data_IF_805137661489
#
_entry.id   IF_805137661489
#
_cell.length_a   1.000
_cell.length_b   1.000
_cell.length_c   1.000
_cell.angle_alpha   90.00
_cell.angle_beta   90.00
_cell.angle_gamma   90.00
#
_symmetry.space_group_name_H-M   'P 1'
#
loop_
_entity.id
_entity.type
_entity.pdbx_description
1 polymer ?
#
# COMPACT_ATOMS: atom_id res chain seq x y z
N UNK A 1 21.50 9.62 -6.87
CA UNK A 1 21.79 8.66 -5.74
C UNK A 1 20.26 7.59 -5.25
N UNK A 2 20.87 6.29 -5.77
CA UNK A 2 19.57 5.25 -5.28
C UNK A 2 19.53 5.31 -3.82
N UNK A 3 18.49 5.52 -3.56
CA UNK A 3 17.84 5.49 -1.40
C UNK A 3 17.94 3.83 -1.27
N UNK A 4 18.32 3.82 -0.10
CA UNK A 4 18.00 2.59 0.12
C UNK A 4 16.64 2.59 1.13
N UNK A 5 15.92 1.74 0.50
CA UNK A 5 14.03 1.77 0.65
C UNK A 5 14.02 0.34 1.91
N UNK A 6 13.31 0.48 2.53
CA UNK A 6 12.47 -1.00 3.46
C UNK A 6 11.42 -1.40 2.81
N UNK A 7 11.28 -2.55 2.27
CA UNK A 7 10.09 -3.26 1.58
C UNK A 7 9.58 -3.91 2.88
N UNK A 8 8.38 -3.99 2.85
CA UNK A 8 7.42 -4.82 3.96
C UNK A 8 6.81 -5.90 2.86
N UNK A 9 6.74 -7.54 3.12
CA UNK A 9 6.35 -8.62 1.82
C UNK A 9 4.89 -8.41 2.12
N UNK A 10 4.07 -8.56 1.36
CA UNK A 10 2.67 -9.07 1.42
C UNK A 10 2.95 -10.60 0.63
N UNK A 11 2.15 -11.61 1.05
CA UNK A 11 1.80 -12.59 0.54
C UNK A 11 0.45 -13.29 0.86
N UNK A 12 0.25 -14.25 -0.24
CA UNK A 12 -1.09 -14.74 0.05
C UNK A 12 -0.99 -15.61 0.86
N UNK A 13 -1.88 -15.85 1.63
CA UNK A 13 -2.48 -16.90 2.85
C UNK A 13 -1.43 -18.20 2.48
N UNK A 14 -1.01 -18.87 1.44
CA UNK A 14 -0.34 -19.80 1.06
C UNK A 14 1.20 -19.65 0.94
N UNK A 15 1.67 -18.30 1.02
CA UNK A 15 2.96 -17.32 1.49
C UNK A 15 3.40 -17.52 -0.22
N UNK A 16 2.80 -17.34 -1.24
CA UNK A 16 3.36 -16.68 -1.93
C UNK A 16 3.74 -14.65 -1.77
N UNK A 17 4.75 -14.70 -2.57
CA UNK A 17 4.88 -12.92 -2.18
C UNK A 17 4.04 -12.57 -3.49
N UNK A 18 3.43 -11.60 -3.22
CA UNK A 18 2.82 -10.27 -4.52
C UNK A 18 2.92 -9.09 -4.52
N UNK A 19 3.47 -8.89 -3.54
CA UNK A 19 3.73 -7.08 -3.45
C UNK A 19 4.50 -7.01 -2.16
N UNK A 20 5.30 -5.65 -2.56
CA UNK A 20 6.39 -5.17 -1.52
C UNK A 20 5.64 -3.28 -1.34
N UNK A 21 5.64 -3.17 0.10
CA UNK A 21 5.34 -2.14 0.44
C UNK A 21 6.25 -1.64 0.84
N UNK A 22 6.38 -0.52 0.28
CA UNK A 22 8.07 0.21 0.42
C UNK A 22 7.98 1.35 1.75
N UNK A 23 8.64 1.23 2.49
CA UNK A 23 8.74 2.29 3.44
C UNK A 23 9.97 2.87 3.42
N UNK A 24 9.99 4.25 4.04
CA UNK A 24 11.60 5.11 4.48
C UNK A 24 11.82 4.14 5.08
N UNK A 25 13.34 4.09 4.76
CA UNK A 25 14.34 2.93 5.32
C UNK A 25 15.00 3.39 6.50
N UNK A 26 14.63 4.15 7.53
CA UNK A 26 15.50 3.97 8.19
C UNK A 26 15.00 4.32 9.92
N UNK A 27 15.55 3.21 10.86
CA UNK A 27 15.10 3.41 11.85
C UNK A 27 15.16 4.40 13.01
N UNK A 28 16.03 5.46 12.58
CA UNK A 28 16.19 6.87 13.37
C UNK A 28 15.01 8.08 13.03
N UNK A 29 13.64 7.54 13.72
CA UNK A 29 12.59 8.85 13.53
C UNK A 29 12.83 10.52 13.78
N UNK A 30 13.89 10.76 14.36
CA UNK A 30 14.28 11.79 14.85
C UNK A 30 15.86 12.70 13.85
N UNK A 31 16.14 11.79 13.02
CA UNK A 31 16.98 12.97 11.71
C UNK A 31 16.35 12.40 10.62
N UNK A 32 15.51 11.84 10.06
CA UNK A 32 14.73 11.69 9.21
C UNK A 32 14.03 13.13 9.03
N UNK A 33 12.84 13.20 10.37
CA UNK A 33 12.65 13.94 10.38
C UNK A 33 12.66 15.47 9.87
N UNK A 34 13.74 15.96 10.51
CA UNK A 34 14.62 17.19 10.31
C UNK A 34 14.85 17.35 8.62
N UNK A 35 15.63 16.38 8.40
CA UNK A 35 15.90 16.45 6.61
C UNK A 35 15.00 16.37 5.67
N UNK A 36 13.90 15.80 5.80
CA UNK A 36 12.65 15.61 4.95
C UNK A 36 11.72 16.75 5.25
N UNK A 37 11.51 17.39 5.56
CA UNK A 37 10.63 18.60 6.18
C UNK A 37 11.59 19.38 5.81
N UNK A 38 12.57 19.30 5.36
CA UNK A 38 13.22 20.53 3.62
C UNK A 38 13.56 19.98 2.75
N UNK A 39 13.23 18.39 2.42
CA UNK A 39 12.67 18.28 0.76
C UNK A 39 11.40 18.69 0.37
N UNK A 40 11.54 19.66 -1.26
CA UNK A 40 9.73 19.15 -1.69
C UNK A 40 9.58 18.23 -1.69
N UNK A 41 8.01 17.46 -1.71
CA UNK A 41 7.13 16.42 -1.68
C UNK A 41 7.24 15.98 -2.88
N UNK A 42 7.56 16.53 -4.00
CA UNK A 42 7.75 16.76 -5.47
C UNK A 42 9.05 16.01 -5.38
N UNK A 43 10.21 16.21 -4.74
CA UNK A 43 12.11 15.90 -4.82
C UNK A 43 11.45 14.42 -4.30
N UNK A 44 11.29 14.15 -3.32
CA UNK A 44 10.74 12.72 -2.33
C UNK A 44 10.58 12.44 -3.25
N UNK A 45 8.93 12.25 -3.81
CA UNK A 45 8.68 11.33 -4.34
C UNK A 45 9.06 10.57 -5.96
N UNK A 46 9.44 11.83 -6.42
CA UNK A 46 10.36 11.05 -7.99
C UNK A 46 11.94 10.71 -7.35
N UNK A 47 12.04 10.74 -6.35
CA UNK A 47 13.50 9.67 -5.86
C UNK A 47 12.99 8.32 -5.46
N UNK A 48 11.88 8.52 -4.99
CA UNK A 48 11.25 6.98 -5.17
C UNK A 48 10.64 6.55 -6.00
N UNK A 49 10.49 7.11 -7.13
CA UNK A 49 9.98 6.86 -8.08
C UNK A 49 11.10 5.91 -9.14
N UNK A 50 12.16 7.23 -9.25
CA UNK A 50 13.31 6.71 -9.91
C UNK A 50 13.81 5.46 -8.99
N UNK A 51 14.25 5.12 -7.79
CA UNK A 51 14.57 3.95 -7.27
C UNK A 51 13.87 2.80 -7.75
N UNK A 52 13.08 2.77 -7.67
CA UNK A 52 11.61 1.54 -8.03
C UNK A 52 11.75 1.64 -9.72
N UNK A 53 12.37 2.30 -10.67
CA UNK A 53 12.44 2.34 -11.80
C UNK A 53 13.73 1.40 -12.18
N UNK A 54 14.89 1.78 -11.10
CA UNK A 54 16.09 1.23 -10.95
C UNK A 54 16.49 -1.16 -10.70
N UNK A 55 14.84 -1.09 -9.98
CA UNK A 55 14.27 -2.51 -9.82
C UNK A 55 12.89 -2.44 -10.67
N UNK A 56 12.85 -1.95 -11.52
CA UNK A 56 11.83 -2.87 -12.56
C UNK A 56 11.96 -4.05 -13.03
N UNK A 57 13.17 -4.42 -13.50
CA UNK A 57 13.02 -5.89 -14.27
C UNK A 57 12.94 -6.83 -13.52
N UNK A 58 13.45 -6.64 -11.59
CA UNK A 58 12.85 -7.71 -10.62
C UNK A 58 11.65 -7.96 -10.18
N UNK A 59 10.72 -6.56 -10.37
CA UNK A 59 9.38 -6.62 -10.20
C UNK A 59 8.45 -7.11 -11.35
N UNK A 60 8.95 -7.03 -12.52
CA UNK A 60 8.26 -7.92 -13.66
C UNK A 60 8.88 -9.10 -13.67
N UNK A 61 10.02 -9.92 -13.58
CA UNK A 61 10.36 -10.89 -13.61
C UNK A 61 8.84 -11.65 -12.73
N UNK A 62 9.48 -11.34 -11.40
CA UNK A 62 8.50 -11.88 -10.45
C UNK A 62 7.32 -11.72 -10.18
N UNK A 63 6.44 -10.51 -11.03
CA UNK A 63 5.18 -10.01 -10.74
C UNK A 63 5.03 -9.97 -10.09
N UNK A 64 5.87 -8.87 -9.41
CA UNK A 64 5.17 -8.33 -8.08
C UNK A 64 4.90 -6.99 -8.33
N UNK A 65 3.94 -6.54 -7.32
CA UNK A 65 3.10 -4.97 -7.39
C UNK A 65 4.32 -4.52 -6.14
N UNK A 66 4.35 -3.02 -6.55
CA UNK A 66 5.33 -1.98 -5.54
C UNK A 66 4.00 -0.94 -5.35
N UNK A 67 4.16 -1.29 -4.11
CA UNK A 67 3.08 -0.29 -3.24
C UNK A 67 3.96 0.94 -2.28
N UNK A 68 3.37 2.24 -2.78
CA UNK A 68 3.64 3.36 -2.25
C UNK A 68 2.41 4.23 -1.51
N UNK A 69 2.80 4.69 -0.23
CA UNK A 69 1.77 5.16 0.66
C UNK A 69 2.16 6.98 0.12
N UNK A 70 1.19 7.59 -0.09
CA UNK A 70 0.67 9.09 -0.66
C UNK A 70 0.25 9.41 0.17
N UNK A 71 0.40 10.93 0.46
CA UNK A 71 -0.15 11.59 1.16
C UNK A 71 -1.00 12.56 0.47
N UNK A 72 -2.00 13.64 0.76
CA UNK A 72 -2.61 14.90 0.37
C UNK A 72 -1.51 15.65 -0.82
N UNK A 73 -0.42 15.73 -0.33
CA UNK A 73 0.31 17.14 -1.26
C UNK A 73 1.11 16.24 -2.33
N UNK A 74 1.17 15.00 -2.30
CA UNK A 74 1.69 13.70 -2.93
C UNK A 74 1.24 13.67 -4.08
N UNK A 75 -0.23 13.51 -3.50
CA UNK A 75 -1.64 13.13 -4.47
C UNK A 75 -1.63 14.18 -5.27
N UNK A 76 -1.81 15.75 -4.66
CA UNK A 76 -1.54 16.83 -6.00
C UNK A 76 0.06 16.96 -6.95
N UNK A 77 0.83 16.58 -6.05
CA UNK A 77 2.05 16.69 -7.57
C UNK A 77 1.65 15.50 -8.23
N UNK A 78 1.04 13.93 -8.32
CA UNK A 78 1.04 13.23 -8.83
C UNK A 78 -0.14 13.67 -10.14
N UNK A 79 -1.35 14.59 -9.23
CA UNK A 79 -2.22 15.03 -10.72
C UNK A 79 -1.69 15.86 -11.13
N UNK A 80 -0.85 16.66 -10.75
CA UNK A 80 -0.33 18.38 -11.43
C UNK A 80 1.10 17.67 -12.40
N UNK A 81 1.76 16.98 -12.01
CA UNK A 81 2.76 16.83 -12.83
C UNK A 81 2.75 15.61 -13.96
N UNK A 82 3.15 16.33 -15.16
CA UNK A 82 2.73 15.11 -16.16
C UNK A 82 4.21 14.54 -16.71
N UNK A 83 5.29 14.79 -16.01
CA UNK A 83 6.44 14.22 -15.72
C UNK A 83 6.28 13.43 -14.88
N UNK A 84 5.64 13.02 -13.82
CA UNK A 84 5.66 11.75 -12.81
C UNK A 84 4.77 10.90 -13.15
N UNK A 85 3.39 11.35 -14.20
CA UNK A 85 2.53 10.54 -14.73
C UNK A 85 3.20 9.72 -15.65
N UNK A 86 4.10 10.67 -15.90
CA UNK A 86 4.88 9.46 -17.38
C UNK A 86 5.74 8.55 -16.65
N UNK A 87 6.92 8.76 -15.97
CA UNK A 87 7.07 7.79 -15.22
C UNK A 87 6.07 6.38 -14.37
N UNK A 88 5.08 6.71 -13.88
CA UNK A 88 3.93 6.25 -13.18
C UNK A 88 3.54 5.23 -14.73
N UNK A 89 3.50 5.66 -15.61
CA UNK A 89 2.58 4.90 -16.92
C UNK A 89 3.45 3.45 -17.35
N UNK A 90 5.07 4.02 -17.25
CA UNK A 90 6.29 3.40 -17.40
C UNK A 90 6.48 1.98 -16.32
N UNK A 91 5.63 1.86 -15.28
CA UNK A 91 5.92 1.54 -14.28
C UNK A 91 4.57 0.94 -13.49
N UNK A 92 4.06 -0.18 -14.63
CA UNK A 92 2.66 -0.69 -14.43
C UNK A 92 2.20 -1.62 -12.96
N UNK A 93 3.27 -1.90 -12.48
CA UNK A 93 2.95 -2.80 -10.86
C UNK A 93 3.60 -1.65 -9.94
N UNK A 94 3.25 -0.45 -10.16
CA UNK A 94 3.39 0.14 -8.42
C UNK A 94 1.79 0.60 -8.34
N UNK A 95 1.54 0.52 -7.17
CA UNK A 95 0.34 1.00 -6.74
C UNK A 95 0.79 2.38 -6.13
N UNK A 96 -0.54 3.15 -5.77
CA UNK A 96 -0.17 4.36 -4.70
C UNK A 96 -1.27 4.02 -3.63
N UNK A 97 -0.91 3.92 -2.24
CA UNK A 97 -1.54 3.74 -1.36
C UNK A 97 -2.34 5.25 -1.09
N UNK A 98 -3.31 5.28 -0.49
CA UNK A 98 -4.67 6.54 0.36
C UNK A 98 -4.28 5.82 1.89
N UNK A 99 -4.40 6.62 2.65
CA UNK A 99 -4.72 6.60 4.06
C UNK A 99 -6.24 6.58 3.94
N UNK A 100 -6.86 6.30 5.32
CA UNK A 100 -8.15 5.84 5.40
C UNK A 100 -8.73 7.99 5.55
N UNK A 101 -7.65 8.46 6.68
CA UNK A 101 -7.30 9.65 6.95
C UNK A 101 -7.25 10.98 5.78
N UNK A 102 -7.57 10.75 4.86
CA UNK A 102 -6.93 11.21 3.52
C UNK A 102 -8.12 12.34 3.15
N UNK A 103 -7.72 13.54 3.03
CA UNK A 103 -8.83 14.52 3.18
C UNK A 103 -10.37 14.33 2.24
N UNK A 104 -11.52 14.50 2.61
CA UNK A 104 -12.57 14.28 1.89
C UNK A 104 -12.72 12.78 0.93
N UNK A 105 -12.11 11.92 1.53
CA UNK A 105 -12.07 10.51 0.94
C UNK A 105 -13.64 9.65 0.69
N UNK A 106 -14.35 10.11 1.32
CA UNK A 106 -15.61 10.00 1.59
C UNK A 106 -15.91 10.42 0.47
N UNK A 107 -16.18 11.36 -0.04
CA UNK A 107 -16.55 12.12 -1.89
C UNK A 107 -16.57 11.17 -2.53
N UNK A 108 -15.58 10.08 -2.87
CA UNK A 108 -14.81 9.22 -3.32
C UNK A 108 -15.06 9.98 -5.11
N UNK A 109 -15.44 9.45 -5.99
CA UNK A 109 -15.39 10.44 -7.28
C UNK A 109 -15.79 12.05 -7.49
N UNK A 110 -16.65 11.90 -6.64
CA UNK A 110 -17.09 13.87 -6.18
C UNK A 110 -15.56 14.45 -6.10
N UNK A 111 -14.80 14.16 -4.99
CA UNK A 111 -13.50 14.92 -4.58
C UNK A 111 -12.46 14.70 -6.58
N UNK A 112 -12.35 15.81 -6.82
CA UNK A 112 -11.46 16.30 -7.74
C UNK A 112 -10.24 16.03 -7.63
N UNK A 113 -9.82 15.46 -7.10
CA UNK A 113 -8.31 14.65 -6.90
C UNK A 113 -8.37 13.51 -7.12
N UNK A 114 -8.84 12.73 -6.28
CA UNK A 114 -9.54 11.26 -6.16
C UNK A 114 -9.96 10.65 -7.89
N UNK A 115 -10.83 11.93 -8.74
CA UNK A 115 -11.16 11.67 -9.88
C UNK A 115 -10.06 11.85 -10.72
N UNK A 116 -9.67 12.84 -10.71
CA UNK A 116 -8.08 12.75 -11.79
C UNK A 116 -6.95 11.70 -11.56
N UNK A 117 -6.54 11.45 -10.49
CA UNK A 117 -5.81 10.36 -9.82
C UNK A 117 -6.18 9.06 -10.52
N UNK A 118 -7.58 8.71 -10.37
CA UNK A 118 -8.54 7.44 -10.86
C UNK A 118 -8.20 7.64 -12.59
N UNK A 119 -8.81 8.60 -13.15
CA UNK A 119 -8.88 8.87 -14.45
C UNK A 119 -7.40 8.26 -15.40
N UNK A 120 -6.47 9.01 -14.92
CA UNK A 120 -4.97 9.22 -15.37
C UNK A 120 -4.54 7.78 -14.72
N UNK A 121 -4.45 7.19 -13.74
CA UNK A 121 -3.59 6.23 -13.44
C UNK A 121 -4.09 4.79 -13.02
N UNK A 122 -5.71 4.78 -12.36
CA UNK A 122 -6.59 3.98 -11.80
C UNK A 122 -5.77 2.57 -11.24
N UNK A 123 -5.03 3.04 -10.26
CA UNK A 123 -4.16 2.73 -9.34
C UNK A 123 -3.80 2.25 -8.27
N UNK A 124 -5.08 2.89 -7.45
CA UNK A 124 -5.37 3.35 -5.83
C UNK A 124 -5.73 2.12 -4.92
N UNK A 125 -4.84 2.06 -3.70
CA UNK A 125 -5.26 0.98 -3.02
C UNK A 125 -5.59 2.18 -1.43
N UNK A 126 -6.18 1.68 -0.87
CA UNK A 126 -7.01 2.39 0.71
C UNK A 126 -5.89 1.61 1.68
N UNK A 127 -5.23 2.46 2.08
CA UNK A 127 -4.12 1.96 3.50
C UNK A 127 -5.21 2.33 5.13
N UNK A 128 -4.96 1.53 5.72
CA UNK A 128 -4.88 1.77 7.16
C UNK A 128 -6.44 1.50 7.50
N UNK A 129 -7.21 0.72 6.81
CA UNK A 129 -8.88 0.74 7.24
C UNK A 129 -9.09 0.85 8.46
N UNK A 130 -9.97 0.85 9.06
CA UNK A 130 -10.18 0.68 10.70
C UNK A 130 -9.37 1.48 11.46
N UNK A 131 -8.39 2.28 11.13
CA UNK A 131 -7.72 2.99 11.89
C UNK A 131 -8.27 4.34 13.00
N UNK A 132 -9.02 4.38 11.95
CA UNK A 132 -9.86 6.06 12.58
C UNK A 132 -11.55 5.37 12.50
N UNK A 133 -12.39 6.20 11.90
CA UNK A 133 -13.58 5.73 12.35
C UNK A 133 -13.99 4.78 11.13
N UNK A 134 -14.16 3.70 10.71
CA UNK A 134 -13.72 2.62 9.75
C UNK A 134 -14.84 3.02 8.87
N UNK A 135 -14.70 4.28 7.84
CA UNK A 135 -15.59 4.64 6.79
C UNK A 135 -15.86 3.60 5.85
N UNK A 136 -16.68 2.50 5.95
CA UNK A 136 -16.97 2.36 4.29
C UNK A 136 -17.31 2.98 3.78
N UNK A 137 -17.98 3.98 3.74
CA UNK A 137 -18.39 4.79 2.56
C UNK A 137 -17.36 5.48 1.90
N UNK A 138 -16.36 5.08 2.02
CA UNK A 138 -15.00 5.56 1.01
C UNK A 138 -15.13 4.33 -0.45
N UNK A 139 -15.55 3.11 0.13
CA UNK A 139 -15.46 2.19 -0.37
C UNK A 139 -16.39 1.94 -1.57
N UNK A 140 -17.41 2.75 -1.59
CA UNK A 140 -18.82 2.86 -1.96
C UNK A 140 -18.85 3.17 -3.62
N UNK A 141 -17.59 4.39 -3.71
CA UNK A 141 -17.14 4.42 -4.85
C UNK A 141 -16.70 3.14 -5.89
N UNK A 142 -16.21 2.19 -5.57
CA UNK A 142 -15.13 1.17 -6.20
C UNK A 142 -14.08 1.61 -6.73
N UNK A 143 -13.39 2.73 -6.27
CA UNK A 143 -12.49 3.41 -7.20
C UNK A 143 -11.19 2.49 -6.61
N UNK A 144 -10.73 1.90 -5.42
CA UNK A 144 -10.08 1.07 -4.76
C UNK A 144 -9.76 -0.26 -5.69
N UNK A 145 -8.65 -0.97 -5.85
CA UNK A 145 -8.31 -1.95 -6.62
C UNK A 145 -7.69 -3.03 -5.35
N UNK A 146 -7.53 -2.30 -4.41
CA UNK A 146 -7.16 -3.29 -2.74
C UNK A 146 -7.47 -2.18 -1.81
N UNK A 147 -7.91 -3.10 -0.45
CA UNK A 147 -7.82 -2.32 0.78
C UNK A 147 -6.90 -3.02 1.43
N UNK A 148 -6.10 -2.27 2.07
CA UNK A 148 -5.61 -3.06 3.57
C UNK A 148 -6.49 -2.42 4.88
N UNK A 149 -6.40 -3.47 5.41
CA UNK A 149 -6.62 -3.41 7.10
C UNK A 149 -5.80 -3.35 7.42
N UNK A 150 -5.97 -2.30 8.78
CA UNK A 150 -5.04 -1.52 9.84
C UNK A 150 -4.77 -2.62 10.91
N UNK A 151 -3.43 -3.10 11.21
CA UNK A 151 -3.25 -4.00 12.16
C UNK A 151 -3.74 -3.86 13.22
N UNK A 152 -4.11 -2.86 13.89
CA UNK A 152 -4.93 -2.44 15.62
C UNK A 152 -6.50 -3.06 15.02
N UNK A 153 -6.93 -2.44 14.27
CA UNK A 153 -8.16 -2.76 14.27
C UNK A 153 -8.47 -4.57 13.59
N UNK A 154 -7.17 -4.81 12.96
CA UNK A 154 -7.82 -6.73 12.57
C UNK A 154 -7.15 -7.48 14.17
N UNK A 155 -6.07 -6.89 15.00
CA UNK A 155 -6.07 -7.59 15.89
C UNK A 155 -6.91 -7.93 16.98
N UNK A 156 -7.87 -6.71 17.33
CA UNK A 156 -8.48 -6.71 17.79
C UNK A 156 -10.04 -7.56 17.47
N UNK A 157 -10.08 -7.63 16.24
CA UNK A 157 -11.35 -7.87 15.45
C UNK A 157 -11.55 -9.43 15.07
N UNK A 158 -10.13 -9.91 14.92
CA UNK A 158 -10.25 -11.25 14.12
C UNK A 158 -10.84 -12.25 15.01
N UNK A 159 -10.61 -12.22 16.16
CA UNK A 159 -11.84 -13.09 17.06
C UNK A 159 -12.97 -13.23 17.28
N UNK A 160 -13.34 -12.35 16.75
CA UNK A 160 -14.83 -11.73 16.74
C UNK A 160 -15.92 -12.63 15.94
N UNK A 161 -17.11 -13.05 16.05
CA UNK A 161 -17.82 -13.47 15.43
C UNK A 161 -17.98 -12.72 14.49
N UNK A 162 -18.16 -11.45 13.56
CA UNK A 162 -18.67 -10.76 13.16
C UNK A 162 -17.38 -10.23 11.94
N UNK A 163 -16.35 -11.02 12.02
CA UNK A 163 -15.02 -10.52 11.40
C UNK A 163 -15.52 -11.11 10.18
N UNK A 164 -16.29 -12.20 9.71
CA UNK A 164 -16.04 -12.68 8.67
C UNK A 164 -16.86 -12.16 7.29
N UNK A 165 -17.74 -11.65 8.36
CA UNK A 165 -19.05 -10.83 7.61
C UNK A 165 -18.64 -9.63 7.32
N UNK A 166 -17.53 -9.21 8.29
CA UNK A 166 -16.98 -7.86 7.55
C UNK A 166 -16.17 -7.72 6.73
N UNK A 167 -15.29 -8.94 5.94
CA UNK A 167 -14.79 -8.92 5.46
C UNK A 167 -15.33 -9.28 3.61
N UNK A 168 -16.86 -10.44 4.17
CA UNK A 168 -17.56 -10.33 3.19
C UNK A 168 -18.25 -9.26 2.64
N UNK A 169 -18.40 -8.08 3.69
CA UNK A 169 -18.91 -6.79 2.82
C UNK A 169 -17.96 -6.16 2.34
N UNK A 170 -16.34 -5.75 2.65
CA UNK A 170 -15.39 -5.07 2.66
C UNK A 170 -15.39 -6.01 0.97
N UNK A 171 -15.40 -7.19 0.22
CA UNK A 171 -15.09 -7.43 -0.72
C UNK A 171 -16.41 -7.24 -1.76
N UNK A 172 -17.55 -6.67 -1.25
CA UNK A 172 -18.68 -5.94 -2.43
C UNK A 172 -18.09 -5.17 -3.49
N UNK A 173 -16.93 -4.17 -2.81
CA UNK A 173 -16.12 -3.15 -2.87
C UNK A 173 -15.23 -3.67 -3.86
N UNK A 174 -14.11 -4.59 -3.35
CA UNK A 174 -12.99 -4.83 -3.92
C UNK A 174 -12.69 -6.41 -4.16
N UNK A 175 -12.30 -7.13 -4.81
CA UNK A 175 -11.70 -8.38 -4.23
C UNK A 175 -10.51 -8.61 -3.73
N UNK A 176 -9.58 -7.45 -3.70
CA UNK A 176 -8.09 -7.50 -3.07
C UNK A 176 -7.86 -7.14 -1.48
N UNK A 177 -8.58 -7.59 -0.65
CA UNK A 177 -8.58 -7.46 0.93
C UNK A 177 -7.21 -7.82 1.11
N UNK A 178 -6.24 -7.05 1.86
CA UNK A 178 -5.36 -7.22 2.56
C UNK A 178 -5.42 -7.25 3.91
N UNK A 179 -4.54 -8.06 5.01
CA UNK A 179 -4.81 -7.81 6.68
C UNK A 179 -3.47 -7.84 6.63
N UNK A 180 -2.97 -6.50 7.17
CA UNK A 180 -1.85 -6.06 8.31
C UNK A 180 -1.72 -6.83 9.38
N UNK A 181 -0.36 -7.25 10.11
CA UNK A 181 0.07 -7.29 11.50
C UNK A 181 -0.75 -9.17 11.59
N UNK A 182 -0.79 -9.75 10.85
CA UNK A 182 -0.33 -11.29 10.74
C UNK A 182 0.43 -11.65 11.57
N UNK A 183 0.60 -12.23 12.60
CA UNK A 183 2.01 -12.81 13.13
C UNK A 183 1.90 -14.58 13.82
N UNK A 184 1.17 -14.94 13.23
CA UNK A 184 0.79 -16.24 13.94
C UNK A 184 0.14 -17.48 12.71
N UNK A 185 0.68 -18.66 12.92
CA UNK A 185 -0.04 -19.55 12.20
C UNK A 185 -1.55 -19.96 12.32
N UNK A 186 -1.90 -19.83 13.75
CA UNK A 186 -3.36 -19.38 14.39
C UNK A 186 -3.93 -17.99 13.58
N UNK A 187 -3.46 -17.22 13.49
CA UNK A 187 -3.97 -15.99 12.65
C UNK A 187 -4.22 -16.19 11.02
N UNK A 188 -3.58 -17.01 10.29
CA UNK A 188 -3.41 -17.26 9.29
C UNK A 188 -4.80 -18.74 8.75
N UNK A 189 -4.73 -18.96 10.04
CA UNK A 189 -5.98 -20.52 9.99
C UNK A 189 -7.13 -19.82 10.12
N UNK A 190 -7.33 -18.45 11.04
CA UNK A 190 -8.33 -17.91 11.33
C UNK A 190 -8.99 -17.25 9.68
N UNK A 191 -8.12 -17.13 8.85
CA UNK A 191 -8.34 -15.90 7.93
C UNK A 191 -8.16 -16.90 6.42
N UNK A 192 -8.34 -18.45 6.77
CA UNK A 192 -8.49 -19.31 5.14
C UNK A 192 -9.99 -19.33 4.78
N UNK A 193 -11.21 -19.09 5.67
CA UNK A 193 -12.37 -19.25 5.04
C UNK A 193 -12.87 -17.94 4.84
N UNK A 194 -11.95 -16.85 4.90
CA UNK A 194 -12.25 -15.38 4.71
C UNK A 194 -12.23 -14.50 3.33
N UNK A 195 -10.99 -15.01 2.65
CA UNK A 195 -10.99 -15.28 0.83
C UNK A 195 -10.39 -14.28 0.84
N UNK A 196 -9.35 -13.44 1.71
CA UNK A 196 -8.89 -12.45 1.55
C UNK A 196 -7.18 -12.56 0.65
N UNK A 197 -7.09 -11.65 0.18
CA UNK A 197 -5.79 -11.72 -1.11
C UNK A 197 -4.98 -11.77 -0.45
N UNK A 198 -4.31 -10.78 0.74
CA UNK A 198 -2.92 -10.71 0.91
C UNK A 198 -2.90 -10.70 2.51
N UNK A 199 -1.87 -11.35 3.04
CA UNK A 199 -1.21 -11.15 4.25
C UNK A 199 -0.06 -10.69 4.13
N UNK A 200 0.37 -9.70 5.85
CA UNK A 200 1.65 -9.20 5.81
C UNK A 200 1.95 -9.14 7.25
N UNK A 201 3.22 -9.21 7.22
CA UNK A 201 3.87 -9.84 8.95
C UNK A 201 4.25 -11.07 8.96
N UNK A 202 3.46 -12.44 8.27
CA UNK A 202 3.94 -13.50 9.50
C UNK A 202 5.40 -14.13 8.39
N UNK A 203 5.26 -14.29 6.96
CA UNK A 203 5.82 -14.86 6.35
C UNK A 203 7.37 -14.78 6.28
N UNK A 204 7.69 -13.54 5.81
CA UNK A 204 8.94 -12.57 6.04
C UNK A 204 9.15 -11.31 6.65
N UNK A 205 10.53 -11.23 7.23
CA UNK A 205 10.59 -9.95 7.59
C UNK A 205 10.71 -8.51 6.74
N UNK A 206 11.08 -7.67 7.49
CA UNK A 206 11.00 -6.45 6.41
C UNK A 206 12.55 -6.92 5.66
N UNK A 207 12.63 -6.20 4.47
CA UNK A 207 14.12 -6.64 4.04
C UNK A 207 13.82 -5.00 3.07
N UNK A 208 15.46 -5.17 3.00
CA UNK A 208 15.38 -3.84 1.76
C UNK A 208 15.52 -4.46 0.39
N UNK A 209 15.34 -2.91 -0.46
CA UNK A 209 15.52 -3.48 -1.76
C UNK A 209 16.53 -4.35 -2.57
N UNK A 210 17.87 -3.64 -1.62
CA UNK A 210 19.11 -4.15 -2.11
C UNK A 210 18.60 -5.73 -1.72
N UNK A 211 18.64 -6.20 -0.81
CA UNK A 211 18.55 -7.63 -0.02
C UNK A 211 17.56 -8.59 -1.38
N UNK A 212 16.19 -7.79 -2.08
CA UNK A 212 15.94 -8.62 -3.34
C UNK A 212 16.71 -9.19 -4.00
N UNK A 213 17.48 -8.44 -4.85
CA UNK A 213 18.23 -9.16 -5.81
C UNK A 213 19.43 -9.69 -5.48
N UNK A 214 20.12 -9.88 -4.16
CA UNK A 214 21.20 -10.99 -3.64
C UNK A 214 20.80 -11.40 -2.36
N UNK A 215 19.59 -12.62 -2.79
CA UNK A 215 19.39 -13.33 -1.40
C UNK A 215 19.48 -14.13 -1.13
N UNK A 216 21.00 -14.15 -1.15
CA UNK A 216 22.63 -15.01 -1.10
C UNK A 216 23.40 -14.95 -0.11
N UNK A 217 23.12 -12.94 1.03
CA UNK A 217 24.17 -12.68 1.96
C UNK A 217 23.51 -12.95 3.30
#
# INVERSE_FOLDING_TARGET
MIHNYNCVPIHTINGELIALDLTSGEPDHARETLLTVKQHPETHLLNQLLTIEHYADYFQQHNLLCCLTINFQRARVVSQSTFIQQILSQLPFVRLKLSEDFPNLHDGLDNPLLRTLIEQLNILWLDDLGAGDANLNALQSKMFEAVKLDRQFFLDNVSKPWFSILIANIRQYTNRVIVEGVESEMQLKKLADSKIWGVQGYFLPVLTLKELEDPGR
#
